data_IF_694454686589
#
_entry.id   IF_694454686589
#
_cell.length_a   1.000
_cell.length_b   1.000
_cell.length_c   1.000
_cell.angle_alpha   90.00
_cell.angle_beta   90.00
_cell.angle_gamma   90.00
#
_symmetry.space_group_name_H-M   'P 1'
#
loop_
_entity.id
_entity.type
_entity.pdbx_description
1 polymer ?
#
# COMPACT_ATOMS: atom_id res chain seq x y z
N UNK A 1 46.11 -46.87 30.58
CA UNK A 1 46.23 -45.79 29.14
C UNK A 1 45.06 -46.54 27.91
N UNK A 2 44.77 -47.59 27.47
CA UNK A 2 44.14 -48.61 26.55
C UNK A 2 42.53 -48.29 26.39
N UNK A 3 42.06 -47.84 28.14
CA UNK A 3 41.07 -47.68 28.41
C UNK A 3 39.90 -46.39 28.31
N UNK A 4 41.16 -45.68 28.11
CA UNK A 4 40.73 -43.76 27.81
C UNK A 4 40.70 -43.51 26.73
N UNK A 5 41.28 -43.99 25.57
CA UNK A 5 41.46 -43.95 24.19
C UNK A 5 40.21 -44.31 23.71
N UNK A 6 39.98 -45.45 24.47
CA UNK A 6 38.73 -46.19 23.87
C UNK A 6 37.31 -45.33 24.06
N UNK A 7 37.43 -45.06 25.18
CA UNK A 7 36.10 -43.85 25.57
C UNK A 7 35.77 -42.62 24.46
N UNK A 8 37.24 -42.36 24.34
CA UNK A 8 37.07 -40.71 23.65
C UNK A 8 36.99 -40.99 22.29
N UNK A 9 37.59 -42.34 21.48
CA UNK A 9 37.02 -43.05 20.32
C UNK A 9 35.36 -43.12 19.99
N UNK A 10 34.42 -43.65 20.68
CA UNK A 10 33.14 -43.90 20.88
C UNK A 10 32.46 -42.28 21.24
N UNK A 11 33.19 -41.96 22.01
CA UNK A 11 32.73 -40.38 22.16
C UNK A 11 32.46 -39.63 20.85
N UNK A 12 33.75 -39.04 20.23
CA UNK A 12 34.11 -38.75 19.11
C UNK A 12 33.02 -39.19 17.92
N UNK A 13 32.75 -40.52 17.77
CA UNK A 13 32.02 -41.26 17.00
C UNK A 13 30.80 -41.12 17.22
N UNK A 14 29.98 -40.89 18.59
CA UNK A 14 28.44 -40.89 18.77
C UNK A 14 28.29 -39.59 18.66
N UNK A 15 29.05 -38.25 18.85
CA UNK A 15 29.15 -37.14 18.37
C UNK A 15 29.29 -36.75 16.98
N UNK A 16 30.00 -37.63 16.18
CA UNK A 16 30.38 -37.37 14.89
C UNK A 16 28.99 -38.06 13.93
N UNK A 17 28.13 -38.79 14.61
CA UNK A 17 26.99 -39.85 14.10
C UNK A 17 25.87 -38.76 14.25
N UNK A 18 25.91 -38.56 15.56
CA UNK A 18 24.83 -36.95 16.15
C UNK A 18 24.61 -36.18 15.29
N UNK A 19 25.72 -35.38 15.28
CA UNK A 19 26.20 -34.28 14.23
C UNK A 19 25.45 -34.55 12.78
N UNK A 20 26.61 -36.09 12.44
CA UNK A 20 25.35 -35.69 11.04
C UNK A 20 24.13 -36.36 10.67
N UNK A 21 23.42 -36.94 11.74
CA UNK A 21 22.28 -37.28 12.00
C UNK A 21 21.31 -35.51 12.04
N UNK A 22 21.71 -34.81 12.28
CA UNK A 22 21.57 -33.10 13.25
C UNK A 22 21.34 -32.65 11.57
N UNK A 23 22.57 -32.96 11.16
CA UNK A 23 22.82 -32.16 9.87
C UNK A 23 21.79 -32.48 8.64
N UNK A 24 21.46 -34.00 8.59
CA UNK A 24 21.17 -34.38 7.52
C UNK A 24 19.74 -35.21 7.86
N UNK A 25 18.87 -34.57 9.23
CA UNK A 25 17.56 -34.79 9.57
C UNK A 25 17.12 -34.37 8.34
N UNK A 26 16.63 -34.83 7.07
CA UNK A 26 15.99 -34.10 6.15
C UNK A 26 14.77 -33.26 7.23
N UNK A 27 14.64 -32.23 7.23
CA UNK A 27 14.05 -31.18 7.57
C UNK A 27 12.70 -31.41 6.64
N UNK A 28 11.37 -32.02 7.60
CA UNK A 28 10.42 -32.37 6.79
C UNK A 28 9.73 -31.79 6.11
N UNK A 29 8.95 -31.88 5.32
CA UNK A 29 7.99 -30.68 4.35
C UNK A 29 7.66 -29.43 4.88
N UNK A 30 8.15 -28.03 4.85
CA UNK A 30 8.14 -26.75 5.24
C UNK A 30 6.66 -26.75 5.58
N UNK A 31 6.00 -25.67 6.31
CA UNK A 31 4.50 -25.94 6.69
C UNK A 31 3.99 -25.19 5.62
N UNK A 32 4.56 -24.38 4.42
CA UNK A 32 3.98 -24.13 3.16
C UNK A 32 3.87 -25.34 2.05
N UNK A 33 5.05 -25.66 1.86
CA UNK A 33 5.23 -27.49 1.17
C UNK A 33 3.75 -28.40 1.46
N UNK A 34 3.45 -28.64 3.01
CA UNK A 34 2.32 -29.66 3.37
C UNK A 34 1.20 -29.25 3.44
N UNK A 35 0.92 -27.22 3.13
CA UNK A 35 -0.04 -27.12 2.74
C UNK A 35 -0.33 -26.96 1.32
N UNK A 36 0.71 -26.88 0.19
CA UNK A 36 0.82 -27.38 -0.83
C UNK A 36 -0.13 -29.00 -1.22
N UNK A 37 0.69 -29.75 -0.55
CA UNK A 37 0.18 -31.12 -0.46
C UNK A 37 -1.13 -31.48 -0.27
N UNK A 38 -1.22 -30.52 0.58
CA UNK A 38 -3.25 -30.90 1.29
C UNK A 38 -3.90 -30.28 0.36
N UNK A 39 -3.24 -29.26 -0.33
CA UNK A 39 -4.14 -28.51 -1.59
C UNK A 39 -4.60 -29.04 -2.53
N UNK A 40 -3.26 -29.84 -3.17
CA UNK A 40 -2.84 -30.72 -4.56
C UNK A 40 -3.56 -31.82 -4.13
N UNK A 41 -3.73 -33.06 -3.09
CA UNK A 41 -4.85 -34.00 -2.88
C UNK A 41 -6.13 -33.22 -3.13
N UNK A 42 -6.48 -32.19 -2.44
CA UNK A 42 -8.17 -31.79 -2.74
C UNK A 42 -8.15 -31.54 -3.32
N UNK A 43 -7.50 -30.51 -4.26
CA UNK A 43 -7.92 -30.44 -6.25
C UNK A 43 -7.82 -31.38 -6.76
N UNK A 44 -7.26 -33.12 -6.28
CA UNK A 44 -7.39 -34.39 -7.01
C UNK A 44 -8.89 -35.52 -7.04
N UNK A 45 -9.54 -34.80 -5.44
CA UNK A 45 -10.18 -35.39 -5.43
C UNK A 45 -11.71 -34.51 -5.78
N UNK A 46 -11.41 -33.25 -6.26
CA UNK A 46 -11.93 -32.39 -6.62
C UNK A 46 -11.88 -31.36 -7.61
N UNK A 47 -11.63 -31.82 -8.95
CA UNK A 47 -10.90 -31.66 -10.18
C UNK A 47 -11.51 -30.02 -10.68
N UNK A 48 -12.87 -30.16 -10.58
CA UNK A 48 -13.76 -29.39 -10.84
C UNK A 48 -13.83 -27.87 -9.63
N UNK A 49 -13.52 -28.04 -8.75
CA UNK A 49 -13.80 -27.14 -7.80
C UNK A 49 -13.16 -26.06 -7.28
N UNK A 50 -13.46 -25.17 -8.09
CA UNK A 50 -13.11 -23.35 -7.82
C UNK A 50 -12.60 -23.06 -6.41
N UNK A 51 -12.74 -23.36 -5.95
CA UNK A 51 -12.46 -23.23 -4.09
C UNK A 51 -11.26 -24.07 -3.85
N UNK A 52 -11.01 -24.91 -4.16
CA UNK A 52 -10.03 -25.67 -3.89
C UNK A 52 -8.66 -25.11 -4.85
N UNK A 53 -9.08 -25.12 -6.10
CA UNK A 53 -7.64 -24.54 -7.11
C UNK A 53 -7.49 -22.98 -6.66
N UNK A 54 -8.17 -22.20 -5.75
CA UNK A 54 -7.94 -20.94 -5.75
C UNK A 54 -7.28 -21.05 -4.17
N UNK A 55 -7.18 -22.35 -3.08
CA UNK A 55 -6.58 -22.50 -2.63
C UNK A 55 -5.08 -22.82 -2.80
N UNK A 56 -5.42 -23.71 -3.83
CA UNK A 56 -3.88 -24.47 -3.98
C UNK A 56 -3.06 -23.19 -5.44
N UNK A 57 -3.76 -22.25 -5.69
CA UNK A 57 -3.16 -20.92 -6.34
C UNK A 57 -2.48 -20.21 -5.09
N UNK A 58 -3.11 -19.79 -4.27
CA UNK A 58 -2.73 -19.15 -2.45
C UNK A 58 -1.29 -19.57 -2.40
N UNK A 59 -1.43 -21.00 -2.34
CA UNK A 59 0.03 -22.11 -1.76
C UNK A 59 0.97 -21.48 -2.62
N UNK A 60 0.67 -21.47 -3.60
CA UNK A 60 1.83 -21.85 -5.10
C UNK A 60 2.15 -20.31 -5.08
N UNK A 61 1.52 -19.34 -4.79
CA UNK A 61 1.80 -17.48 -4.49
C UNK A 61 3.01 -17.41 -3.24
N UNK A 62 2.31 -18.26 -2.17
CA UNK A 62 3.29 -18.24 -1.01
C UNK A 62 4.30 -18.90 -0.74
N UNK A 63 4.82 -20.18 -1.72
CA UNK A 63 5.82 -20.52 -1.87
C UNK A 63 6.50 -19.79 -2.84
N UNK A 64 5.98 -18.85 -3.30
CA UNK A 64 6.75 -18.24 -4.48
C UNK A 64 6.94 -18.73 -6.34
N UNK A 65 5.38 -19.47 -6.32
CA UNK A 65 5.56 -20.50 -7.06
C UNK A 65 4.50 -19.85 -8.13
N UNK A 66 4.67 -18.55 -8.78
CA UNK A 66 3.67 -18.17 -9.62
C UNK A 66 3.07 -18.65 -10.81
N UNK A 67 3.59 -19.24 -11.60
CA UNK A 67 4.05 -20.23 -12.88
C UNK A 67 2.30 -21.27 -12.42
N UNK A 68 2.98 -21.58 -11.38
CA UNK A 68 1.98 -22.74 -10.72
C UNK A 68 0.59 -22.23 -10.55
N UNK A 69 0.74 -21.39 -10.11
CA UNK A 69 -0.59 -20.32 -9.49
C UNK A 69 -1.37 -20.01 -10.61
N UNK A 70 -0.89 -19.76 -11.65
CA UNK A 70 -1.17 -19.65 -12.92
C UNK A 70 -2.03 -20.60 -13.78
N UNK A 71 -1.34 -21.87 -13.96
CA UNK A 71 -2.26 -22.91 -13.99
C UNK A 71 -3.35 -23.52 -13.04
N UNK A 72 -3.29 -23.11 -12.59
CA UNK A 72 -4.81 -22.89 -11.24
C UNK A 72 -5.63 -21.88 -11.96
N UNK A 73 -5.17 -21.06 -11.81
CA UNK A 73 -6.97 -20.03 -12.52
C UNK A 73 -6.43 -20.03 -14.12
N UNK A 74 -5.85 -20.45 -15.01
CA UNK A 74 -6.26 -20.94 -16.12
C UNK A 74 -7.27 -22.15 -16.51
N UNK A 75 -6.73 -23.34 -15.16
CA UNK A 75 -8.05 -24.58 -15.18
C UNK A 75 -9.44 -23.83 -14.61
N UNK A 76 -9.55 -23.02 -13.89
CA UNK A 76 -10.60 -22.45 -14.11
C UNK A 76 -11.37 -21.55 -14.52
N UNK A 77 -10.72 -20.89 -15.71
CA UNK A 77 -11.26 -20.04 -16.80
C UNK A 77 -11.47 -20.78 -17.86
N UNK A 78 -10.81 -22.13 -17.77
CA UNK A 78 -11.11 -23.09 -18.91
C UNK A 78 -12.88 -23.14 -18.51
N UNK A 79 -13.24 -24.18 -17.26
CA UNK A 79 -14.88 -24.03 -16.99
C UNK A 79 -15.20 -22.94 -16.82
N UNK A 80 -15.30 -21.64 -16.46
CA UNK A 80 -16.09 -20.30 -16.47
C UNK A 80 -15.04 -18.94 -16.22
N UNK A 81 -14.90 -19.30 -17.99
CA UNK A 81 -14.18 -17.59 -18.38
C UNK A 81 -14.69 -16.19 -17.93
N UNK A 82 -15.77 -16.42 -16.63
CA UNK A 82 -15.76 -15.70 -16.57
C UNK A 82 -15.63 -15.38 -14.90
N UNK A 83 -15.30 -16.10 -14.55
CA UNK A 83 -14.76 -16.29 -13.19
C UNK A 83 -13.63 -15.07 -12.28
N UNK A 84 -14.75 -14.32 -11.99
CA UNK A 84 -13.59 -12.98 -11.57
C UNK A 84 -12.95 -13.25 -10.47
N UNK A 85 -12.84 -14.18 -9.85
CA UNK A 85 -11.48 -14.18 -8.69
C UNK A 85 -10.38 -14.57 -9.63
N UNK A 86 -10.52 -15.96 -10.25
CA UNK A 86 -9.62 -16.83 -11.07
C UNK A 86 -8.86 -15.20 -11.99
N UNK A 87 -9.70 -14.46 -12.64
CA UNK A 87 -9.22 -13.44 -13.55
C UNK A 87 -8.41 -12.25 -12.91
N UNK A 88 -9.14 -11.90 -11.82
CA UNK A 88 -8.33 -10.89 -10.71
C UNK A 88 -6.69 -11.45 -10.35
N UNK A 89 -6.82 -12.74 -10.05
CA UNK A 89 -5.26 -13.33 -9.15
C UNK A 89 -4.46 -13.83 -10.52
N UNK A 90 -5.01 -14.14 -11.73
CA UNK A 90 -4.05 -14.34 -12.61
C UNK A 90 -3.88 -13.06 -12.99
N UNK A 91 -4.35 -11.83 -13.19
CA UNK A 91 -4.24 -10.35 -13.78
C UNK A 91 -2.85 -9.95 -12.31
N UNK A 92 -2.96 -10.43 -11.31
CA UNK A 92 -1.72 -10.42 -10.20
C UNK A 92 -1.04 -10.95 -10.59
N UNK A 93 -0.38 -12.11 -10.92
CA UNK A 93 0.29 -12.68 -10.90
C UNK A 93 0.97 -12.26 -12.47
N UNK A 94 0.38 -12.08 -13.61
CA UNK A 94 0.94 -11.42 -14.88
C UNK A 94 1.85 -10.38 -14.87
N UNK A 95 1.22 -9.22 -13.81
CA UNK A 95 1.83 -8.19 -12.95
C UNK A 95 3.17 -8.35 -12.67
N UNK A 96 2.87 -9.20 -11.93
CA UNK A 96 4.37 -9.42 -10.72
C UNK A 96 5.37 -10.08 -12.00
N UNK A 97 4.95 -11.15 -13.18
CA UNK A 97 5.96 -11.85 -14.37
C UNK A 97 5.93 -10.73 -15.17
N UNK A 98 5.50 -9.64 -15.06
CA UNK A 98 6.03 -8.59 -16.14
C UNK A 98 5.17 -8.58 -17.55
N UNK A 99 4.19 -9.23 -17.37
CA UNK A 99 3.10 -9.11 -18.54
C UNK A 99 1.77 -8.18 -18.61
N UNK A 100 2.44 -7.31 -18.94
CA UNK A 100 1.28 -6.09 -18.69
C UNK A 100 -0.12 -6.32 -19.70
N UNK A 101 0.90 -7.00 -20.86
CA UNK A 101 -0.47 -6.90 -22.29
C UNK A 101 -1.35 -8.10 -21.29
N UNK A 102 -0.77 -9.30 -21.12
CA UNK A 102 -2.39 -10.71 -20.61
C UNK A 102 -2.82 -9.97 -19.44
N UNK A 103 -1.84 -9.58 -18.37
CA UNK A 103 -3.23 -8.79 -16.81
C UNK A 103 -3.81 -8.05 -17.34
N UNK A 104 -3.34 -7.16 -18.33
CA UNK A 104 -4.42 -5.88 -18.84
C UNK A 104 -5.84 -6.77 -19.47
N UNK A 105 -5.75 -8.00 -20.09
CA UNK A 105 -6.35 -8.73 -20.77
C UNK A 105 -7.59 -9.42 -19.69
N UNK A 106 -6.96 -9.73 -18.36
CA UNK A 106 -7.74 -10.06 -17.54
C UNK A 106 -8.77 -9.62 -16.70
N UNK A 107 -7.91 -8.03 -16.42
CA UNK A 107 -9.10 -6.98 -15.86
C UNK A 107 -10.05 -6.43 -16.73
N UNK A 108 -9.69 -6.45 -18.31
CA UNK A 108 -10.50 -6.08 -19.04
C UNK A 108 -11.71 -7.00 -18.94
N UNK A 109 -11.77 -8.27 -19.15
CA UNK A 109 -12.74 -9.77 -18.53
C UNK A 109 -14.19 -8.74 -17.47
N UNK A 110 -13.12 -8.82 -16.73
CA UNK A 110 -13.97 -8.19 -15.19
C UNK A 110 -14.97 -6.95 -15.52
N UNK A 111 -14.14 -5.73 -16.25
CA UNK A 111 -14.67 -4.59 -16.06
C UNK A 111 -15.79 -4.68 -17.14
N UNK A 112 -15.80 -6.12 -18.49
CA UNK A 112 -16.47 -5.60 -19.28
C UNK A 112 -18.06 -6.80 -18.48
N UNK A 113 -18.11 -7.57 -17.54
CA UNK A 113 -18.83 -8.51 -17.31
C UNK A 113 -19.84 -7.45 -16.03
N UNK A 114 -19.03 -6.79 -15.23
CA UNK A 114 -19.01 -5.97 -14.61
C UNK A 114 -20.33 -4.74 -15.37
N UNK A 115 -19.67 -3.80 -16.20
CA UNK A 115 -20.64 -3.03 -17.09
C UNK A 115 -22.13 -3.56 -17.63
N UNK A 116 -22.51 -4.95 -17.51
CA UNK A 116 -23.67 -5.56 -18.39
C UNK A 116 -24.72 -5.44 -16.58
N UNK A 117 -24.04 -5.54 -15.13
CA UNK A 117 -23.99 -6.11 -14.17
C UNK A 117 -25.21 -5.07 -13.72
N UNK A 118 -26.31 -4.95 -13.22
CA UNK A 118 -27.10 -4.09 -12.37
C UNK A 118 -26.55 -3.09 -11.06
N UNK A 119 -25.86 -3.72 -10.36
CA UNK A 119 -24.67 -2.87 -9.93
C UNK A 119 -23.22 -2.31 -9.66
N UNK A 120 -22.89 -1.59 -10.92
CA UNK A 120 -22.02 -1.71 -11.68
C UNK A 120 -21.48 -0.59 -11.08
N UNK A 121 -21.91 -0.14 -10.49
CA UNK A 121 -21.36 1.25 -9.71
C UNK A 121 -21.10 0.92 -8.29
N UNK A 122 -21.69 0.13 -8.19
CA UNK A 122 -21.08 -0.36 -6.11
C UNK A 122 -19.81 -1.92 -6.64
N UNK A 123 -19.38 -1.90 -6.99
CA UNK A 123 -18.73 -3.61 -7.84
C UNK A 123 -17.46 -3.59 -7.43
N UNK A 124 -16.85 -3.55 -6.27
CA UNK A 124 -15.81 -3.37 -5.97
C UNK A 124 -14.63 -4.14 -6.40
N UNK A 125 -14.85 -5.55 -7.26
CA UNK A 125 -14.05 -6.37 -8.00
C UNK A 125 -13.94 -5.67 -9.26
N UNK A 126 -14.60 -4.35 -9.90
CA UNK A 126 -14.68 -4.25 -11.16
C UNK A 126 -13.67 -2.65 -10.68
N UNK A 127 -13.94 -2.01 -9.62
CA UNK A 127 -12.84 -1.27 -8.59
C UNK A 127 -11.78 -1.52 -8.67
N UNK A 128 -11.43 -3.07 -8.25
CA UNK A 128 -10.13 -3.12 -8.27
C UNK A 128 -9.29 -3.21 -9.82
N UNK A 129 -10.06 -3.84 -10.26
CA UNK A 129 -9.89 -3.94 -12.03
C UNK A 129 -9.58 -3.06 -12.77
N UNK A 130 -10.61 -1.72 -12.44
CA UNK A 130 -10.08 -0.43 -13.18
C UNK A 130 -9.16 0.28 -12.20
N UNK A 131 -8.77 -0.13 -11.20
CA UNK A 131 -7.30 0.09 -10.62
C UNK A 131 -6.38 -0.20 -10.95
N UNK A 132 -6.32 -1.58 -11.24
CA UNK A 132 -5.21 -2.25 -12.08
C UNK A 132 -4.98 -1.67 -13.42
N UNK A 133 -5.78 -1.65 -13.90
CA UNK A 133 -5.93 -1.13 -15.87
C UNK A 133 -5.51 0.45 -15.45
N UNK A 134 -5.66 0.93 -14.77
CA UNK A 134 -5.14 2.75 -14.56
C UNK A 134 -3.09 2.38 -13.99
N UNK A 135 -2.91 1.90 -13.21
CA UNK A 135 -1.52 1.31 -13.02
C UNK A 135 -0.83 0.63 -14.23
N UNK A 136 -1.57 -0.09 -15.10
CA UNK A 136 -0.65 -0.88 -16.15
C UNK A 136 -0.25 0.65 -17.22
N UNK A 137 -1.38 1.57 -17.04
CA UNK A 137 -1.40 2.14 -18.54
C UNK A 137 -0.28 3.17 -18.10
N UNK A 138 -0.24 3.82 -16.98
CA UNK A 138 0.57 4.39 -16.11
C UNK A 138 2.56 3.53 -16.38
N UNK A 139 2.48 2.52 -15.92
CA UNK A 139 3.69 1.88 -16.44
C UNK A 139 3.80 2.13 -17.67
N UNK A 140 3.08 1.72 -18.70
CA UNK A 140 3.42 1.91 -19.95
C UNK A 140 3.39 3.28 -20.82
N UNK A 141 3.24 4.20 -19.84
CA UNK A 141 3.25 5.62 -20.36
C UNK A 141 1.71 6.51 -21.05
N UNK A 142 1.01 6.08 -20.92
CA UNK A 142 -0.12 5.94 -21.32
C UNK A 142 -1.29 6.42 -20.17
N UNK A 143 -0.74 8.09 -20.08
CA UNK A 143 -1.67 8.60 -18.73
C UNK A 143 -3.02 9.40 -19.19
N UNK A 144 -3.02 9.29 -20.11
CA UNK A 144 -4.59 9.49 -20.51
C UNK A 144 -5.33 8.64 -20.26
N UNK A 145 -5.38 6.99 -20.62
CA UNK A 145 -5.69 5.86 -20.64
C UNK A 145 -6.03 5.59 -18.73
N UNK A 146 -4.55 5.95 -18.08
CA UNK A 146 -4.59 5.74 -16.82
C UNK A 146 -5.65 6.69 -15.97
N UNK A 147 -6.06 7.68 -16.32
CA UNK A 147 -6.77 8.94 -15.88
C UNK A 147 -8.13 8.17 -16.00
N UNK A 148 -8.80 7.49 -17.46
CA UNK A 148 -10.01 6.48 -17.81
C UNK A 148 -10.19 5.78 -17.08
N UNK A 149 -9.26 4.55 -16.44
CA UNK A 149 -9.49 3.88 -15.79
C UNK A 149 -9.92 3.80 -14.00
N UNK A 150 -8.34 5.17 -13.74
CA UNK A 150 -8.92 5.47 -12.37
C UNK A 150 -10.19 6.26 -12.17
N UNK A 151 -9.98 6.86 -13.06
CA UNK A 151 -12.13 7.81 -12.75
C UNK A 151 -12.95 6.88 -12.69
N UNK A 152 -12.94 5.86 -13.49
CA UNK A 152 -13.57 4.64 -13.22
C UNK A 152 -13.65 4.03 -11.58
N UNK A 153 -12.36 3.61 -11.13
CA UNK A 153 -12.51 3.15 -10.14
C UNK A 153 -13.31 4.35 -9.04
N UNK A 154 -12.37 5.34 -9.13
CA UNK A 154 -13.03 6.23 -8.13
C UNK A 154 -14.31 7.00 -8.11
N UNK A 155 -15.39 6.35 -9.23
CA UNK A 155 -16.61 6.34 -9.55
C UNK A 155 -17.77 5.25 -8.75
N UNK A 156 -16.56 4.37 -8.27
CA UNK A 156 -17.34 3.20 -7.63
C UNK A 156 -16.76 3.26 -6.20
N UNK A 157 -15.44 3.86 -5.92
CA UNK A 157 -15.12 3.95 -4.51
C UNK A 157 -14.52 5.59 -4.23
N UNK A 158 -14.71 6.88 -4.17
CA UNK A 158 -14.27 7.77 -4.10
C UNK A 158 -13.08 8.06 -3.51
N UNK A 159 -12.93 7.22 -2.23
CA UNK A 159 -12.37 6.91 -0.97
C UNK A 159 -10.83 6.52 -1.00
N UNK A 160 -10.65 5.79 -2.57
CA UNK A 160 -10.02 4.85 -2.51
C UNK A 160 -8.40 5.79 -2.43
N UNK A 161 -7.73 5.90 -1.67
CA UNK A 161 -6.74 6.38 -2.14
C UNK A 161 -5.14 6.32 -2.55
N UNK A 162 -5.35 4.98 -2.94
CA UNK A 162 -4.11 4.51 -3.85
C UNK A 162 -4.99 5.04 -5.47
N UNK A 163 -5.79 4.68 -5.85
CA UNK A 163 -6.84 5.21 -6.76
C UNK A 163 -6.30 6.48 -7.22
N UNK A 164 -6.79 7.74 -5.65
CA UNK A 164 -6.63 9.07 -5.96
C UNK A 164 -5.07 9.18 -6.09
N UNK A 165 -3.70 8.71 -5.21
CA UNK A 165 -3.05 8.55 -6.11
C UNK A 165 -2.28 8.89 -6.99
N UNK A 166 -2.50 7.30 -8.33
CA UNK A 166 -2.07 7.15 -9.01
C UNK A 166 -2.49 8.25 -10.19
N UNK A 167 -4.05 8.49 -9.79
CA UNK A 167 -4.94 9.43 -10.97
C UNK A 167 -3.92 11.36 -10.88
N UNK A 168 -3.01 11.10 -9.43
CA UNK A 168 -2.63 12.55 -8.75
C UNK A 168 -1.43 12.47 -10.36
N UNK A 169 -0.44 11.09 -10.11
CA UNK A 169 0.37 10.97 -10.59
C UNK A 169 0.01 10.77 -12.29
N UNK A 170 -1.06 10.18 -12.63
CA UNK A 170 -0.82 10.20 -14.45
C UNK A 170 -1.53 11.79 -15.13
N UNK A 171 -2.40 12.16 -13.91
CA UNK A 171 -2.46 14.01 -14.46
C UNK A 171 -1.37 15.01 -14.44
N UNK A 172 -0.17 14.47 -13.55
CA UNK A 172 1.13 15.25 -13.78
C UNK A 172 1.73 14.57 -15.11
N UNK A 173 1.77 13.89 -14.90
CA UNK A 173 2.58 13.10 -16.61
C UNK A 173 1.65 13.82 -17.93
N UNK A 174 0.50 13.51 -17.88
CA UNK A 174 -0.72 14.15 -18.79
C UNK A 174 -0.69 15.77 -18.83
N UNK A 175 0.67 16.51 -17.89
CA UNK A 175 0.47 17.62 -17.82
C UNK A 175 -0.77 18.85 -16.91
N UNK A 176 -1.26 18.28 -16.45
CA UNK A 176 -2.40 18.70 -15.83
C UNK A 176 -2.05 18.80 -14.07
N UNK A 177 -1.20 19.65 -13.64
CA UNK A 177 -0.85 20.16 -12.58
C UNK A 177 -1.82 20.72 -11.17
N UNK A 178 -2.77 21.21 -12.11
CA UNK A 178 -4.03 21.80 -10.75
C UNK A 178 -4.88 20.81 -10.32
N UNK A 179 -4.90 19.54 -11.33
CA UNK A 179 -5.66 18.38 -11.27
C UNK A 179 -5.45 17.14 -10.39
N UNK A 180 -3.71 16.97 -10.54
CA UNK A 180 -2.80 16.45 -9.64
C UNK A 180 -3.03 17.34 -8.31
N UNK A 181 -2.64 17.99 -7.64
CA UNK A 181 -3.13 18.40 -7.12
C UNK A 181 -3.89 18.53 -5.71
N UNK A 182 -5.21 18.25 -6.52
CA UNK A 182 -6.87 17.68 -5.70
C UNK A 182 -6.88 16.61 -5.78
N UNK A 183 -6.31 15.21 -6.56
CA UNK A 183 -5.89 13.79 -6.35
C UNK A 183 -5.23 13.89 -5.22
N UNK A 184 -4.11 14.37 -5.22
CA UNK A 184 -2.86 14.16 -4.20
C UNK A 184 -3.44 14.61 -2.87
N UNK A 185 -3.66 15.27 -2.69
CA UNK A 185 -4.59 16.19 -1.33
C UNK A 185 -5.65 15.37 -0.81
N UNK A 186 -6.91 14.60 -1.71
CA UNK A 186 -7.58 13.95 -1.81
C UNK A 186 -7.22 12.70 -0.99
N UNK A 187 -5.86 12.08 -1.70
CA UNK A 187 -5.14 11.04 -0.97
C UNK A 187 -4.68 11.03 0.34
N UNK A 188 -4.15 11.89 0.70
CA UNK A 188 -3.83 12.59 1.75
C UNK A 188 -4.78 12.59 2.89
N UNK A 189 -5.93 13.30 2.92
CA UNK A 189 -6.85 13.19 3.53
C UNK A 189 -7.42 12.00 4.44
N UNK A 190 -6.91 10.57 3.52
CA UNK A 190 -7.62 9.26 4.04
C UNK A 190 -6.47 8.78 4.54
N UNK A 191 -5.39 8.67 4.09
CA UNK A 191 -3.91 8.82 4.87
C UNK A 191 -2.84 9.76 5.06
N UNK A 192 -3.29 10.36 6.19
CA UNK A 192 -2.49 11.25 6.57
C UNK A 192 -1.22 11.41 6.75
N UNK A 193 -0.49 10.11 7.57
CA UNK A 193 0.55 10.21 7.74
C UNK A 193 1.60 8.86 7.48
N UNK A 194 2.65 8.82 7.32
CA UNK A 194 3.62 7.28 6.64
C UNK A 194 3.63 7.12 5.42
N UNK A 195 2.88 8.01 4.60
CA UNK A 195 2.47 7.96 3.51
C UNK A 195 3.44 9.01 2.46
N UNK A 196 4.64 9.33 1.95
CA UNK A 196 5.70 9.80 1.74
C UNK A 196 5.65 9.81 -0.29
N UNK A 197 4.78 9.49 -0.74
CA UNK A 197 4.88 9.74 -2.47
C UNK A 197 3.64 10.52 -2.66
N UNK A 198 3.06 10.95 -1.65
CA UNK A 198 1.62 12.10 -2.18
C UNK A 198 2.19 13.18 -2.58
N UNK A 199 3.33 13.60 -0.90
CA UNK A 199 3.94 14.75 -0.53
C UNK A 199 5.24 14.85 -1.73
N UNK A 200 5.79 14.29 -1.77
CA UNK A 200 6.61 13.93 -3.34
C UNK A 200 6.02 14.50 -4.78
N UNK A 201 5.03 14.35 -5.20
CA UNK A 201 4.07 14.33 -6.12
C UNK A 201 3.55 15.89 -5.69
N UNK A 202 3.19 15.95 -4.80
CA UNK A 202 2.85 17.61 -4.74
C UNK A 202 3.61 18.27 -4.99
N UNK A 203 4.89 17.94 -4.44
CA UNK A 203 5.84 19.06 -4.36
C UNK A 203 6.18 19.06 -5.92
N UNK A 204 6.20 18.41 -6.82
CA UNK A 204 6.33 18.34 -8.14
C UNK A 204 5.24 19.23 -8.87
N UNK A 205 4.05 18.76 -8.31
CA UNK A 205 2.17 19.60 -8.88
C UNK A 205 2.75 20.78 -8.43
N UNK A 206 3.39 21.76 -7.66
CA UNK A 206 3.21 22.70 -7.22
C UNK A 206 4.62 23.45 -7.63
N UNK A 207 5.79 22.56 -7.94
CA UNK A 207 6.75 23.49 -8.78
C UNK A 207 6.26 23.78 -10.11
N UNK A 208 5.65 22.96 -10.72
CA UNK A 208 5.02 23.27 -12.12
C UNK A 208 3.86 24.40 -12.37
N UNK A 209 3.13 24.70 -10.96
CA UNK A 209 2.46 25.56 -10.59
C UNK A 209 3.66 26.98 -10.30
N UNK A 210 4.62 27.43 -10.20
CA UNK A 210 5.14 28.24 -9.26
C UNK A 210 4.76 28.31 -7.89
N UNK A 211 3.70 27.62 -7.52
CA UNK A 211 3.64 27.93 -6.37
C UNK A 211 4.83 27.51 -5.24
N UNK A 212 5.85 28.30 -4.92
CA UNK A 212 6.84 27.99 -4.00
C UNK A 212 6.66 28.00 -2.61
N UNK A 213 5.87 28.44 -1.86
CA UNK A 213 5.49 28.07 -0.22
C UNK A 213 4.76 27.18 -0.11
N UNK A 214 3.94 26.01 -1.25
CA UNK A 214 3.11 25.00 -1.25
C UNK A 214 4.43 24.04 -1.53
N UNK A 215 5.18 24.08 -2.92
CA UNK A 215 6.01 22.96 -3.20
C UNK A 215 7.03 23.30 -1.77
N UNK A 216 7.72 24.28 -0.85
CA UNK A 216 8.19 24.05 0.39
C UNK A 216 7.79 23.13 1.16
N UNK A 217 6.69 23.37 1.51
CA UNK A 217 5.64 22.63 2.53
C UNK A 217 5.44 21.10 2.21
N UNK A 218 5.02 20.77 1.09
CA UNK A 218 4.59 19.48 0.53
C UNK A 218 6.13 19.03 0.72
N UNK A 219 7.72 19.24 0.38
CA UNK A 219 8.80 19.43 0.55
C UNK A 219 8.69 18.57 2.26
N UNK A 220 8.66 19.64 2.74
CA UNK A 220 9.24 19.58 4.31
C UNK A 220 8.43 18.43 4.55
N UNK A 221 6.69 18.12 4.36
CA UNK A 221 6.32 16.78 5.04
C UNK A 221 6.88 15.72 4.35
N UNK A 222 7.63 15.46 2.72
CA UNK A 222 7.87 14.62 2.58
C UNK A 222 9.22 14.22 2.99
N UNK A 223 10.18 14.75 3.32
CA UNK A 223 11.01 14.94 4.15
C UNK A 223 10.84 14.55 5.99
N UNK A 224 9.79 15.09 6.62
CA UNK A 224 9.67 14.59 7.67
C UNK A 224 9.14 12.82 7.31
N UNK A 225 8.62 12.26 6.49
CA UNK A 225 7.98 11.36 6.17
C UNK A 225 9.38 10.19 5.87
N UNK A 226 10.41 10.28 5.26
CA UNK A 226 11.33 10.00 4.85
C UNK A 226 12.33 10.16 5.76
N UNK A 227 12.58 10.34 7.04
CA UNK A 227 13.10 10.41 8.47
C UNK A 227 14.04 11.18 7.93
N UNK A 228 13.93 12.23 7.85
CA UNK A 228 14.82 13.79 7.22
C UNK A 228 14.39 14.42 8.63
N UNK A 229 14.54 14.30 9.78
CA UNK A 229 13.91 15.73 10.31
C UNK A 229 14.24 16.74 10.39
N UNK A 230 15.17 16.97 10.39
CA UNK A 230 16.33 18.43 10.21
C UNK A 230 15.95 19.29 9.31
N UNK A 231 15.66 18.58 8.19
CA UNK A 231 15.61 19.16 6.32
C UNK A 231 13.92 19.58 6.46
N UNK A 232 13.59 18.81 7.55
CA UNK A 232 11.52 19.24 7.25
C UNK A 232 11.40 20.43 8.36
N UNK A 233 12.31 20.18 9.38
CA UNK A 233 11.57 21.13 10.15
C UNK A 233 12.46 22.21 9.61
N UNK A 234 13.30 22.72 9.42
CA UNK A 234 13.94 23.89 8.77
C UNK A 234 12.81 23.97 7.43
N UNK A 235 12.37 23.41 6.81
CA UNK A 235 11.33 23.89 5.46
C UNK A 235 10.49 24.23 6.22
N UNK A 236 9.96 23.89 7.13
CA UNK A 236 8.30 24.09 8.04
C UNK A 236 8.09 24.90 8.85
N UNK A 237 9.34 25.41 9.08
CA UNK A 237 9.77 26.72 10.70
C UNK A 237 9.75 27.90 9.38
N UNK A 238 10.56 27.47 8.02
CA UNK A 238 10.64 29.06 7.30
C UNK A 238 8.95 29.71 6.89
N UNK A 239 8.18 28.38 6.93
CA UNK A 239 6.57 29.15 6.15
C UNK A 239 5.63 29.55 7.21
N UNK A 240 6.34 29.57 8.62
CA UNK A 240 5.22 29.98 9.68
C UNK A 240 4.40 31.55 9.29
N UNK A 241 5.07 32.30 8.63
CA UNK A 241 4.34 33.92 8.79
C UNK A 241 3.90 33.80 7.05
N UNK A 242 4.16 32.73 6.33
CA UNK A 242 3.57 32.45 5.00
C UNK A 242 2.05 32.15 4.22
N UNK A 243 1.91 32.42 3.45
CA UNK A 243 0.51 31.96 2.90
C UNK A 243 -0.11 30.62 3.62
N UNK A 244 1.08 29.44 3.38
CA UNK A 244 0.78 27.80 4.03
C UNK A 244 1.14 28.29 5.57
N UNK A 245 0.75 28.84 6.22
CA UNK A 245 1.67 28.90 7.94
C UNK A 245 0.56 28.08 8.66
N UNK A 246 -0.52 27.77 8.42
CA UNK A 246 -1.64 26.94 9.15
C UNK A 246 -1.01 25.37 8.67
N UNK A 247 -1.42 25.02 7.47
CA UNK A 247 -0.45 23.84 7.40
C UNK A 247 1.21 23.63 7.79
N UNK A 248 1.90 24.33 7.59
CA UNK A 248 3.35 24.36 8.31
C UNK A 248 3.48 24.52 9.67
N UNK A 249 2.81 24.74 10.33
CA UNK A 249 2.46 24.57 12.27
C UNK A 249 1.91 23.43 12.08
N UNK A 250 0.67 22.96 11.67
CA UNK A 250 0.37 21.45 12.02
C UNK A 250 1.34 20.31 11.23
N UNK A 251 2.50 21.01 10.21
CA UNK A 251 3.13 19.80 10.30
C UNK A 251 4.04 19.70 11.26
N UNK A 252 4.66 20.88 11.96
CA UNK A 252 5.84 21.21 13.48
C UNK A 252 4.58 20.43 14.28
N UNK A 253 3.61 20.72 14.44
CA UNK A 253 2.77 19.96 15.91
C UNK A 253 3.16 18.24 15.13
N UNK A 254 2.74 17.79 14.51
CA UNK A 254 2.94 16.49 14.08
C UNK A 254 4.34 15.71 14.23
N UNK A 255 5.38 16.59 13.55
CA UNK A 255 6.63 15.88 14.15
C UNK A 255 6.53 15.71 15.75
N UNK A 256 6.46 16.89 16.43
CA UNK A 256 6.83 17.02 17.73
C UNK A 256 6.29 15.84 18.35
N UNK A 257 4.61 15.67 18.26
CA UNK A 257 4.39 14.78 18.48
C UNK A 257 4.65 13.09 18.07
N UNK A 258 5.31 12.76 17.07
CA UNK A 258 5.99 11.85 16.32
C UNK A 258 7.08 11.72 17.11
N UNK A 259 8.03 12.98 17.80
CA UNK A 259 9.05 12.69 18.12
C UNK A 259 8.66 12.52 19.87
N UNK A 260 7.91 12.67 20.18
CA UNK A 260 7.60 12.19 21.77
C UNK A 260 7.42 13.68 22.72
N UNK A 261 7.53 14.53 22.02
CA UNK A 261 7.59 15.81 22.45
C UNK A 261 6.21 16.85 22.22
N UNK A 262 5.60 16.29 23.15
CA UNK A 262 4.25 16.77 23.73
C UNK A 262 3.83 18.00 24.19
N UNK A 263 5.23 18.79 24.87
CA UNK A 263 5.29 20.30 25.09
C UNK A 263 5.50 21.57 23.79
N UNK A 264 6.20 20.95 22.89
CA UNK A 264 6.24 21.40 21.68
C UNK A 264 5.30 21.45 20.72
N UNK A 265 4.72 20.11 20.57
CA UNK A 265 3.41 19.81 19.63
C UNK A 265 2.26 20.74 20.20
N UNK A 266 1.87 21.05 21.12
CA UNK A 266 1.14 21.66 22.15
C UNK A 266 1.29 23.11 21.91
N UNK A 267 2.51 23.24 21.66
CA UNK A 267 2.85 25.28 21.09
C UNK A 267 2.95 25.26 20.06
N UNK A 268 2.94 24.61 19.12
CA UNK A 268 2.31 24.59 17.53
C UNK A 268 0.54 24.99 17.66
N UNK A 269 0.41 23.63 17.82
CA UNK A 269 -0.89 23.77 18.16
C UNK A 269 -1.91 24.85 18.42
N UNK A 270 -1.22 25.10 19.26
CA UNK A 270 -1.48 26.55 19.91
C UNK A 270 -1.88 28.03 19.11
N UNK A 271 -0.53 27.81 18.22
CA UNK A 271 -0.47 28.84 16.95
C UNK A 271 -1.19 29.01 16.08
N UNK A 272 -1.96 27.34 15.68
CA UNK A 272 -2.87 27.17 14.87
C UNK A 272 -4.07 28.07 15.26
N UNK A 273 -4.41 27.34 16.39
CA UNK A 273 -6.06 28.25 16.74
C UNK A 273 -5.71 29.92 17.37
N UNK A 274 -4.53 30.36 17.44
CA UNK A 274 -4.48 31.59 17.62
C UNK A 274 -4.93 32.56 15.96
N UNK A 275 -4.59 31.43 14.88
CA UNK A 275 -4.67 31.98 13.67
C UNK A 275 -6.41 31.53 12.99
N UNK A 276 -6.39 30.46 13.11
CA UNK A 276 -7.60 29.72 12.88
C UNK A 276 -8.93 28.98 14.03
N UNK A 277 -8.98 29.69 15.05
CA UNK A 277 -9.70 29.19 15.85
C UNK A 277 -10.60 28.10 16.20
N UNK A 278 -11.29 28.15 14.57
CA UNK A 278 -11.88 26.82 13.93
C UNK A 278 -11.63 25.68 13.92
N UNK A 279 -10.16 25.69 13.94
CA UNK A 279 -9.33 24.60 12.72
C UNK A 279 -9.59 23.07 14.07
N UNK A 280 -10.29 22.20 13.59
CA UNK A 280 -11.18 21.04 13.79
C UNK A 280 -9.42 20.22 14.18
N UNK A 281 -8.53 20.03 13.50
CA UNK A 281 -7.18 19.22 13.27
C UNK A 281 -6.33 19.57 14.87
N UNK A 282 -6.15 20.99 14.83
CA UNK A 282 -5.55 21.70 16.27
C UNK A 282 -6.21 21.50 17.14
N UNK A 283 -7.55 21.47 17.32
CA UNK A 283 -8.40 21.34 18.57
C UNK A 283 -8.72 20.05 18.70
N UNK A 284 -8.71 18.50 17.92
CA UNK A 284 -8.33 17.41 18.20
C UNK A 284 -7.20 17.18 18.81
N UNK A 285 -6.00 17.65 18.18
CA UNK A 285 -4.17 17.29 18.75
C UNK A 285 -4.44 17.85 20.04
N UNK A 286 -5.34 19.24 20.69
CA UNK A 286 -4.77 19.85 21.75
C UNK A 286 -5.20 19.12 22.58
N UNK A 287 -6.65 18.62 22.18
CA UNK A 287 -6.97 17.56 23.45
C UNK A 287 -7.19 16.10 23.98
N UNK A 288 -6.42 15.93 22.72
CA UNK A 288 -5.66 13.99 22.65
C UNK A 288 -4.19 14.73 24.45
N UNK A 289 -4.01 16.06 23.58
CA UNK A 289 -2.15 16.21 24.28
C UNK A 289 -3.08 16.45 25.50
N UNK A 290 -4.23 16.72 26.24
CA UNK A 290 -4.75 17.37 27.65
C UNK A 290 -4.36 18.58 27.72
N UNK A 291 -4.09 19.40 26.79
CA UNK A 291 -4.35 20.84 26.41
C UNK A 291 -5.08 21.96 25.94
N UNK A 292 -6.14 20.78 25.56
CA UNK A 292 -7.88 21.22 24.87
C UNK A 292 -8.53 22.18 25.99
N UNK A 293 -9.06 23.25 25.19
CA UNK A 293 -10.34 24.34 26.63
C UNK A 293 -10.74 23.22 27.58
N UNK A 294 -10.47 23.36 28.91
CA UNK A 294 -10.89 22.40 29.66
C UNK A 294 -12.57 23.07 30.01
N UNK A 295 -13.69 22.32 29.32
CA UNK A 295 -14.87 21.99 29.33
C UNK A 295 -15.13 22.74 31.20
N UNK A 296 -15.57 23.99 31.01
CA UNK A 296 -15.45 24.70 32.63
C UNK A 296 -17.07 23.71 32.60
N UNK A 297 -17.08 23.28 33.51
CA UNK A 297 -18.03 22.60 33.88
C UNK A 297 -19.06 23.17 34.79
N UNK A 298 -19.93 24.08 34.21
CA UNK A 298 -20.96 24.82 34.60
C UNK A 298 -21.79 24.06 35.69
N UNK A 299 -21.27 24.15 37.25
CA UNK A 299 -22.37 23.85 38.25
C UNK A 299 -23.72 24.56 37.97
#
# INVERSE_FOLDING_TARGET
MRLGVMVLTIGVATFGFMYYQDQHVDAGPSMVGRQIAGAEAAVAKAPNNVQTRLQLAAAYLQDKRPDDALKQYDEILKADKGNRTALLGRGGVLITNGDLTAAAVSYHKITDVAAKGEFAGADLVAQEAHYYLGSIALKQGKAKLAITELNAALKIDPTDSDALYLSGVAQLKDGAPKLAVNSLKKALLFVPTGWCEPYSELAVAYGKLNLSPQKTYAMGMANFCLKKPVDAKRQLTSLIKGPVAIDALLGLGLMAETESNNAEAVTWYKQVITRDAKNVTASAALSRLGAGPTSSSTK
#
